data_IF_316946188327
#
_entry.id   IF_316946188327
#
_cell.length_a   1.000
_cell.length_b   1.000
_cell.length_c   1.000
_cell.angle_alpha   90.00
_cell.angle_beta   90.00
_cell.angle_gamma   90.00
#
_symmetry.space_group_name_H-M   'P 1'
#
loop_
_entity.id
_entity.type
_entity.pdbx_description
1 polymer ?
#
# COMPACT_ATOMS: atom_id res chain seq x y z
N UNK A 1 23.38 -6.64 -12.41
CA UNK A 1 22.70 -6.20 -12.12
C UNK A 1 22.96 -6.13 -10.35
N UNK A 2 23.12 -5.04 -9.56
CA UNK A 2 22.62 -4.81 -8.52
C UNK A 2 21.08 -4.83 -8.09
N UNK A 3 20.98 -6.23 -7.55
CA UNK A 3 19.30 -6.03 -6.76
C UNK A 3 19.02 -5.12 -5.89
N UNK A 4 17.64 -4.47 -5.68
CA UNK A 4 18.07 -3.34 -4.44
C UNK A 4 17.96 -4.15 -3.53
N UNK A 5 18.82 -4.66 -2.29
CA UNK A 5 18.42 -5.27 -1.16
C UNK A 5 17.17 -5.10 -0.68
N UNK A 6 16.43 -6.30 -0.26
CA UNK A 6 15.16 -6.71 0.23
C UNK A 6 15.43 -5.79 1.83
N UNK A 7 14.56 -4.88 2.64
CA UNK A 7 14.31 -4.55 3.70
C UNK A 7 14.82 -5.90 4.64
N UNK A 8 14.18 -6.99 4.36
CA UNK A 8 14.34 -8.29 5.29
C UNK A 8 15.87 -8.80 5.09
N UNK A 9 17.06 -7.94 4.48
CA UNK A 9 18.07 -8.72 4.38
C UNK A 9 19.06 -7.34 5.55
N UNK A 10 18.14 -6.16 6.38
CA UNK A 10 18.60 -5.85 7.18
C UNK A 10 18.57 -6.19 8.72
N UNK A 11 19.27 -6.52 9.41
CA UNK A 11 19.54 -6.64 10.68
C UNK A 11 18.73 -5.65 11.83
N UNK A 12 17.09 -6.19 12.37
CA UNK A 12 16.45 -5.20 12.90
C UNK A 12 15.08 -5.71 13.04
N UNK A 13 13.87 -5.48 13.38
CA UNK A 13 12.34 -6.27 13.61
C UNK A 13 12.00 -5.71 11.79
N UNK A 14 11.88 -6.49 11.18
CA UNK A 14 11.23 -6.64 9.92
C UNK A 14 10.08 -7.18 10.01
N UNK A 15 9.11 -6.18 9.34
CA UNK A 15 7.36 -6.69 9.35
C UNK A 15 7.51 -6.81 7.64
N UNK A 16 6.83 -8.02 7.20
CA UNK A 16 7.05 -8.65 5.83
C UNK A 16 5.35 -8.80 5.76
N UNK A 17 4.11 -7.98 4.86
CA UNK A 17 3.28 -8.18 4.64
C UNK A 17 2.92 -8.91 2.95
N UNK A 18 2.61 -10.31 2.89
CA UNK A 18 2.95 -10.87 1.96
C UNK A 18 1.27 -10.55 0.73
N UNK A 19 1.70 -10.69 -0.64
CA UNK A 19 0.57 -10.69 -1.27
C UNK A 19 -0.79 -11.68 -0.72
N UNK A 20 -0.26 -12.83 -0.54
CA UNK A 20 -1.72 -13.33 -0.10
C UNK A 20 -2.31 -12.53 1.09
N UNK A 21 -1.84 -11.72 2.01
CA UNK A 21 -2.27 -11.44 3.10
C UNK A 21 -3.40 -10.25 2.43
N UNK A 22 -2.34 -9.58 2.00
CA UNK A 22 -2.77 -8.17 1.25
C UNK A 22 -4.14 -8.45 0.55
N UNK A 23 -4.13 -9.81 -0.28
CA UNK A 23 -5.15 -10.04 -1.03
C UNK A 23 -6.70 -10.44 -0.08
N UNK A 24 -6.11 -11.18 0.58
CA UNK A 24 -6.96 -11.96 1.94
C UNK A 24 -7.87 -10.23 2.51
N UNK A 25 -6.84 -9.82 3.05
CA UNK A 25 -7.70 -7.90 3.35
C UNK A 25 -7.96 -7.31 2.44
N UNK A 26 -8.01 -6.94 1.09
CA UNK A 26 -8.08 -6.65 0.06
C UNK A 26 -10.32 -6.66 -0.66
N UNK A 27 -9.71 -8.50 -0.63
CA UNK A 27 -11.18 -9.16 -0.59
C UNK A 27 -12.29 -8.69 0.51
N UNK A 28 -11.78 -8.22 1.72
CA UNK A 28 -12.28 -7.83 2.59
C UNK A 28 -12.90 -6.19 2.38
N UNK A 29 -12.26 -5.59 1.52
CA UNK A 29 -12.70 -4.20 1.24
C UNK A 29 -11.71 -3.30 2.21
N UNK A 30 -10.80 -4.15 2.75
CA UNK A 30 -9.28 -2.75 2.85
C UNK A 30 -8.80 -1.75 2.28
N UNK A 31 -8.57 -1.11 2.98
CA UNK A 31 -7.86 -0.11 2.01
C UNK A 31 -6.55 0.01 2.20
N UNK A 32 -5.27 0.26 1.68
CA UNK A 32 -4.07 0.55 1.98
C UNK A 32 -3.64 0.35 3.38
N UNK A 33 -4.15 2.01 3.76
CA UNK A 33 -4.01 2.34 5.25
C UNK A 33 -4.74 1.03 6.44
N UNK A 34 -5.57 0.89 6.26
CA UNK A 34 -6.18 0.09 7.00
C UNK A 34 -5.44 -1.36 6.99
N UNK A 35 -4.76 -2.05 6.05
CA UNK A 35 -4.08 -3.22 5.84
C UNK A 35 -2.80 -2.64 6.70
N UNK A 36 -2.26 -1.20 6.12
CA UNK A 36 -1.04 -1.11 7.76
C UNK A 36 -1.22 -0.78 8.49
N UNK A 37 -2.39 -0.29 9.20
CA UNK A 37 -2.92 -0.14 10.25
C UNK A 37 -2.71 -1.56 11.36
N UNK A 38 -3.22 -2.43 10.66
CA UNK A 38 -3.85 -3.75 10.94
C UNK A 38 -3.10 -4.79 10.79
N UNK A 39 -1.72 -4.55 10.13
CA UNK A 39 -0.60 -5.60 10.31
C UNK A 39 0.67 -4.83 10.64
N UNK A 40 0.78 -3.81 11.00
CA UNK A 40 1.64 -3.28 11.73
C UNK A 40 1.68 -3.02 13.25
N UNK A 41 2.34 -3.85 13.84
CA UNK A 41 1.91 -2.65 15.41
C UNK A 41 2.57 -1.57 15.65
N UNK A 42 2.17 -0.49 16.64
CA UNK A 42 2.40 0.96 16.72
C UNK A 42 2.44 1.81 15.50
N UNK A 43 2.22 1.21 14.41
CA UNK A 43 1.88 2.43 13.22
C UNK A 43 0.49 3.30 13.30
N UNK A 44 0.73 4.23 13.09
CA UNK A 44 -0.10 5.34 13.08
C UNK A 44 0.19 6.03 11.68
N UNK A 45 -1.09 6.07 10.50
CA UNK A 45 -0.80 6.74 9.44
C UNK A 45 -1.60 8.00 9.10
N UNK A 46 -2.29 8.56 10.28
CA UNK A 46 -2.87 10.19 10.80
C UNK A 46 -4.08 9.72 9.61
N UNK A 47 -5.10 10.44 10.78
CA UNK A 47 -6.10 10.41 10.13
C UNK A 47 -6.37 11.53 9.14
N UNK A 48 -6.21 11.98 8.08
CA UNK A 48 -6.58 12.93 7.10
C UNK A 48 -6.88 14.05 7.44
N UNK A 49 -5.83 14.91 8.48
CA UNK A 49 -5.75 16.16 8.91
C UNK A 49 -4.56 17.13 8.16
N UNK A 50 -4.91 18.22 8.06
CA UNK A 50 -3.90 18.92 6.74
C UNK A 50 -2.46 18.57 7.13
N UNK A 51 -2.02 18.48 8.20
CA UNK A 51 -0.61 18.17 8.81
C UNK A 51 -0.23 16.43 8.85
N UNK A 52 1.37 16.40 8.51
CA UNK A 52 1.49 14.98 8.85
C UNK A 52 1.89 14.33 10.23
N UNK A 53 1.29 15.59 10.79
CA UNK A 53 1.67 15.40 12.49
C UNK A 53 0.23 13.76 13.05
N UNK A 54 0.90 13.25 13.49
CA UNK A 54 0.62 11.74 13.61
C UNK A 54 1.15 10.86 12.60
N UNK A 55 1.80 10.88 11.69
CA UNK A 55 2.09 9.74 11.10
C UNK A 55 3.52 8.95 11.46
N UNK A 56 3.36 8.29 12.12
CA UNK A 56 4.54 7.29 13.37
C UNK A 56 4.75 6.11 13.39
N UNK A 57 5.79 5.70 13.40
CA UNK A 57 6.23 3.87 13.73
C UNK A 57 6.92 4.65 14.95
N UNK A 58 5.66 3.64 15.85
CA UNK A 58 6.26 3.61 17.61
C UNK A 58 6.40 4.83 17.78
N UNK A 59 5.95 6.18 18.04
CA UNK A 59 5.44 7.18 17.60
C UNK A 59 6.94 8.41 17.50
N UNK A 60 7.41 7.94 16.64
CA UNK A 60 8.84 8.51 15.87
C UNK A 60 8.12 8.64 14.04
N UNK A 61 8.76 9.42 13.75
CA UNK A 61 8.44 10.14 11.97
C UNK A 61 9.33 8.72 11.55
N UNK A 62 8.48 8.47 10.35
CA UNK A 62 8.81 7.10 9.57
C UNK A 62 8.81 7.93 7.92
N UNK A 63 9.61 7.07 7.23
CA UNK A 63 9.64 6.62 5.74
C UNK A 63 8.93 6.10 4.80
N UNK A 64 7.87 6.20 4.12
CA UNK A 64 7.62 5.50 3.26
C UNK A 64 7.64 5.52 1.80
N UNK A 65 7.98 4.62 1.06
CA UNK A 65 8.74 4.57 -0.52
C UNK A 65 7.50 3.30 -0.98
N UNK A 66 7.71 3.76 -2.36
CA UNK A 66 7.25 2.61 -3.27
C UNK A 66 8.17 2.38 -4.37
N UNK A 67 8.34 0.90 -4.52
CA UNK A 67 9.77 0.51 -4.94
C UNK A 67 10.82 1.03 -4.73
N UNK A 68 11.32 1.24 -3.37
CA UNK A 68 12.44 2.19 -3.07
C UNK A 68 12.70 3.25 -3.45
N UNK A 69 11.56 4.26 -3.86
CA UNK A 69 11.20 6.12 -4.14
C UNK A 69 10.64 6.31 -3.04
N UNK A 70 11.04 7.42 -2.13
CA UNK A 70 10.33 8.18 -0.70
C UNK A 70 8.99 8.96 -1.63
N UNK A 71 7.71 8.49 -0.97
CA UNK A 71 6.89 9.65 -1.12
C UNK A 71 6.95 10.44 0.08
N UNK A 72 8.01 11.04 0.01
CA UNK A 72 7.98 12.14 1.15
C UNK A 72 7.29 13.67 -0.02
N UNK A 73 6.06 14.00 0.53
CA UNK A 73 5.73 14.90 -0.67
C UNK A 73 5.17 16.66 0.55
N UNK A 74 4.48 17.37 0.10
CA UNK A 74 3.86 18.25 0.70
C UNK A 74 2.58 18.22 1.42
N UNK A 75 2.02 16.51 1.06
CA UNK A 75 0.76 16.15 0.99
C UNK A 75 0.65 15.20 2.47
N UNK A 76 -0.40 14.99 3.06
CA UNK A 76 -0.25 13.96 3.97
C UNK A 76 -0.41 12.02 3.52
N UNK A 77 0.58 11.56 4.30
CA UNK A 77 0.71 10.16 3.56
C UNK A 77 -0.44 9.47 3.31
N UNK A 78 -1.67 9.32 4.31
CA UNK A 78 -2.92 8.61 4.48
C UNK A 78 -3.46 8.69 2.78
N UNK A 79 -3.90 10.47 2.47
CA UNK A 79 -3.66 10.69 0.97
C UNK A 79 -2.79 9.76 -0.32
N UNK A 80 -1.98 9.88 0.48
CA UNK A 80 -1.00 9.46 -0.75
C UNK A 80 -1.32 7.56 -0.91
N UNK A 81 -1.31 6.88 0.30
CA UNK A 81 -1.58 5.72 -0.06
C UNK A 81 -3.23 5.20 0.21
N UNK A 82 -4.36 6.50 0.00
CA UNK A 82 -5.34 6.43 -0.71
C UNK A 82 -5.12 5.96 -2.30
N UNK A 83 -4.10 6.62 -2.82
CA UNK A 83 -4.42 7.00 -4.44
C UNK A 83 -3.29 5.25 -5.21
N UNK A 84 -3.38 4.74 -3.91
CA UNK A 84 -2.65 3.09 -4.37
C UNK A 84 -3.43 1.75 -3.88
N UNK A 85 -4.00 1.16 -4.97
CA UNK A 85 -4.61 0.37 -4.67
C UNK A 85 -4.30 -1.00 -4.25
N UNK A 86 -4.67 -1.80 -3.42
CA UNK A 86 -4.01 -2.99 -3.12
C UNK A 86 -4.01 -4.38 -3.80
N UNK A 87 -4.96 -3.87 -5.01
CA UNK A 87 -4.70 -5.29 -6.41
C UNK A 87 -3.48 -4.26 -6.90
N UNK A 88 -2.24 -3.64 -6.96
CA UNK A 88 -1.58 -3.41 -7.64
C UNK A 88 -0.05 -3.80 -6.49
N UNK A 89 -0.34 -3.93 -5.48
CA UNK A 89 0.94 -4.38 -4.30
C UNK A 89 1.15 -5.84 -4.27
N UNK A 90 2.68 -5.97 -4.23
CA UNK A 90 2.83 -7.51 -4.21
C UNK A 90 3.26 -7.79 -2.97
N UNK A 91 3.63 -6.47 -1.92
CA UNK A 91 3.95 -7.09 -0.49
C UNK A 91 4.64 -5.64 0.04
N UNK A 92 4.62 -5.57 0.86
CA UNK A 92 4.97 -4.52 2.34
C UNK A 92 6.29 -4.69 3.16
N UNK A 93 7.27 -4.00 2.90
CA UNK A 93 8.43 -4.48 3.76
C UNK A 93 8.33 -3.55 4.52
N UNK A 94 8.84 -3.42 5.66
CA UNK A 94 8.99 -2.85 7.27
C UNK A 94 10.04 -2.98 7.84
N UNK A 95 10.92 -1.60 7.89
CA UNK A 95 11.89 -2.21 8.96
C UNK A 95 11.60 -1.13 10.16
N UNK A 96 11.26 -1.26 11.49
CA UNK A 96 11.13 0.04 12.56
C UNK A 96 12.55 -0.38 13.42
N UNK A 97 12.92 0.86 13.47
CA UNK A 97 13.84 1.97 14.22
C UNK A 97 14.81 2.35 13.40
N UNK A 98 15.35 3.37 14.09
CA UNK A 98 16.41 4.18 12.75
C UNK A 98 17.47 3.50 12.23
N UNK A 99 17.69 3.92 10.67
CA UNK A 99 18.20 3.21 9.63
C UNK A 99 18.77 4.07 8.88
N UNK A 100 20.28 4.62 8.88
CA UNK A 100 21.33 5.56 8.40
C UNK A 100 21.04 5.02 6.71
N UNK A 101 20.17 3.97 5.94
CA UNK A 101 20.56 3.80 4.85
C UNK A 101 19.65 4.12 4.01
N UNK A 102 18.14 4.46 4.51
CA UNK A 102 17.48 5.52 4.04
C UNK A 102 17.39 6.87 3.87
N UNK A 103 18.28 7.34 4.85
CA UNK A 103 18.03 9.06 4.89
C UNK A 103 18.17 9.40 6.24
N UNK A 104 18.03 10.62 6.42
CA UNK A 104 18.12 11.61 7.59
C UNK A 104 16.60 11.64 7.87
N UNK A 105 16.02 11.24 9.02
CA UNK A 105 14.26 11.79 9.08
C UNK A 105 13.85 10.58 9.43
N UNK A 106 13.65 8.96 9.17
CA UNK A 106 13.44 8.19 9.15
C UNK A 106 13.51 7.33 10.58
N UNK A 107 12.93 8.40 11.89
CA UNK A 107 14.08 8.02 12.88
C UNK A 107 12.93 6.81 13.82
N UNK A 108 12.14 6.46 13.47
CA UNK A 108 11.12 5.82 13.56
C UNK A 108 11.02 4.04 13.07
N UNK A 109 11.70 4.47 11.72
CA UNK A 109 11.73 3.03 10.66
C UNK A 109 11.25 3.87 9.31
N UNK A 110 11.24 2.70 8.25
CA UNK A 110 10.95 2.57 7.06
C UNK A 110 9.82 1.94 5.91
N UNK A 111 8.75 1.98 5.80
CA UNK A 111 7.78 0.99 4.84
C UNK A 111 7.88 1.29 3.58
N UNK A 112 7.83 0.22 3.02
CA UNK A 112 8.29 -0.17 1.60
C UNK A 112 7.46 -1.08 0.67
N UNK A 113 6.47 -0.14 -0.37
CA UNK A 113 5.36 -0.81 -0.74
C UNK A 113 5.64 -1.49 -2.14
N UNK A 114 6.04 -2.63 -2.64
CA UNK A 114 6.95 -3.23 -3.51
C UNK A 114 5.35 -3.10 -4.83
N UNK A 115 5.31 -2.85 -5.58
CA UNK A 115 4.33 -3.18 -7.06
C UNK A 115 4.77 -4.11 -7.11
N UNK A 116 3.36 -5.07 -7.68
CA UNK A 116 3.35 -5.71 -8.69
C UNK A 116 4.32 -5.41 -9.94
N UNK A 117 5.18 -6.40 -10.56
CA UNK A 117 5.62 -5.98 -11.89
C UNK A 117 5.12 -7.71 -12.67
N UNK A 118 5.90 -7.11 -14.08
CA UNK A 118 5.66 -8.67 -15.14
C UNK A 118 7.47 -9.27 -14.71
N UNK A 119 7.03 -10.57 -14.28
CA UNK A 119 9.00 -11.20 -14.04
C UNK A 119 9.00 -12.16 -15.49
N UNK A 120 8.06 -12.54 -16.43
CA UNK A 120 8.18 -12.89 -17.68
C UNK A 120 7.56 -12.44 -18.62
N UNK A 121 8.31 -12.91 -19.91
CA UNK A 121 7.64 -12.49 -21.23
C UNK A 121 6.46 -12.61 -21.25
N UNK A 122 6.09 -13.92 -20.47
CA UNK A 122 4.57 -14.07 -21.24
C UNK A 122 3.22 -13.58 -20.39
N UNK A 123 2.43 -13.60 -21.29
CA UNK A 123 1.23 -12.46 -21.33
C UNK A 123 0.05 -13.35 -20.10
N UNK A 124 0.37 -12.36 -18.75
CA UNK A 124 -0.56 -12.81 -17.45
C UNK A 124 -1.46 -11.91 -17.51
N UNK A 125 -3.04 -12.11 -16.81
CA UNK A 125 -3.89 -11.75 -16.75
C UNK A 125 -4.43 -11.37 -15.27
N UNK A 126 -4.77 -10.52 -14.63
CA UNK A 126 -5.37 -10.96 -13.30
C UNK A 126 -7.10 -10.26 -13.42
N UNK A 127 -7.74 -10.22 -12.99
CA UNK A 127 -9.16 -9.90 -12.29
C UNK A 127 -9.75 -9.75 -10.94
N UNK A 128 -10.34 -9.40 -10.40
CA UNK A 128 -10.59 -9.18 -9.42
C UNK A 128 -12.27 -7.89 -9.45
N UNK A 129 -13.27 -8.26 -9.05
CA UNK A 129 -14.28 -8.19 -8.27
C UNK A 129 -14.53 -8.14 -7.26
N UNK A 130 -15.37 -7.56 -6.40
CA UNK A 130 -15.80 -7.23 -4.62
C UNK A 130 -16.76 -6.33 -4.45
N UNK A 131 -17.21 -6.77 -3.65
CA UNK A 131 -18.59 -5.75 -3.12
C UNK A 131 -18.29 -5.82 -1.67
N UNK A 132 -18.53 -4.84 -0.92
CA UNK A 132 -18.98 -4.85 0.39
C UNK A 132 -20.54 -3.49 1.16
N UNK A 133 -20.58 -4.10 2.11
CA UNK A 133 -21.53 -3.68 2.56
C UNK A 133 -21.39 -3.00 4.03
N UNK A 134 -22.29 -2.14 3.99
CA UNK A 134 -21.95 -1.47 5.69
C UNK A 134 -23.03 -1.93 6.17
N UNK A 135 -23.10 -2.15 7.82
CA UNK A 135 -23.95 -2.68 8.51
C UNK A 135 -24.72 -1.03 9.42
N UNK A 136 -24.60 -0.36 9.24
CA UNK A 136 -25.35 0.87 9.70
C UNK A 136 -26.33 1.94 8.97
N UNK A 137 -25.92 1.53 7.62
CA UNK A 137 -26.95 2.40 7.10
C UNK A 137 -27.39 1.44 5.44
N UNK A 138 -28.87 1.43 5.13
CA UNK A 138 -29.04 0.38 4.00
C UNK A 138 -29.24 0.72 2.34
N UNK A 139 -28.23 2.00 2.62
CA UNK A 139 -27.94 2.12 1.17
C UNK A 139 -26.45 2.58 1.10
N UNK A 140 -25.49 1.76 2.27
CA UNK A 140 -23.80 1.94 1.78
C UNK A 140 -23.60 0.86 1.71
N UNK A 141 -23.28 0.32 0.00
CA UNK A 141 -22.91 -0.08 -0.53
C UNK A 141 -21.45 0.10 -1.16
N UNK A 142 -20.70 -0.83 -1.52
CA UNK A 142 -19.14 -0.32 -2.11
C UNK A 142 -19.24 -1.77 -3.20
N UNK A 143 -18.80 -1.06 -4.38
CA UNK A 143 -17.97 -1.83 -5.40
C UNK A 143 -17.04 -2.02 -5.88
N UNK A 144 -16.03 -2.72 -6.19
CA UNK A 144 -14.90 -2.77 -6.87
C UNK A 144 -14.50 -3.61 -8.06
N UNK A 145 -14.08 -3.26 -9.25
CA UNK A 145 -13.31 -3.75 -10.18
C UNK A 145 -12.44 -3.38 -10.54
N UNK A 146 -11.31 -4.44 -10.72
CA UNK A 146 -10.27 -4.65 -10.91
C UNK A 146 -9.56 -5.32 -11.97
N UNK A 147 -8.49 -4.74 -12.82
CA UNK A 147 -7.73 -5.78 -13.82
C UNK A 147 -6.64 -5.07 -14.19
N UNK A 148 -5.50 -6.35 -14.63
CA UNK A 148 -4.19 -5.86 -15.13
C UNK A 148 -3.68 -6.95 -16.15
N UNK A 149 -3.04 -6.51 -16.64
CA UNK A 149 -2.21 -7.51 -17.93
C UNK A 149 -0.77 -6.87 -17.40
N UNK A 150 0.62 -8.18 -17.48
CA UNK A 150 1.39 -8.20 -17.52
C UNK A 150 1.82 -8.66 -18.58
N UNK A 151 3.02 -8.85 -18.89
CA UNK A 151 3.80 -9.51 -19.97
C UNK A 151 4.99 -8.34 -21.00
N UNK A 152 5.67 -9.32 -21.56
CA UNK A 152 6.84 -8.55 -22.47
C UNK A 152 7.81 -9.44 -23.31
N UNK A 153 8.82 -9.06 -23.46
CA UNK A 153 10.04 -9.36 -23.98
C UNK A 153 11.46 -9.67 -23.48
N UNK A 154 12.60 -10.17 -23.58
CA UNK A 154 13.88 -10.02 -22.99
C UNK A 154 14.32 -8.69 -22.59
N UNK A 155 13.72 -7.73 -23.81
CA UNK A 155 14.67 -6.38 -23.04
C UNK A 155 13.92 -5.76 -22.42
N UNK A 156 11.92 -5.50 -22.68
CA UNK A 156 11.33 -4.69 -21.99
C UNK A 156 10.02 -5.58 -21.10
N UNK A 157 9.68 -5.88 -19.77
CA UNK A 157 8.57 -6.19 -19.17
C UNK A 157 7.84 -5.28 -18.18
N UNK A 158 6.51 -5.50 -18.79
CA UNK A 158 5.34 -4.03 -17.97
C UNK A 158 4.20 -4.52 -17.76
N UNK A 159 3.88 -4.39 -16.51
CA UNK A 159 2.65 -4.10 -16.26
C UNK A 159 1.87 -3.41 -15.82
N UNK A 160 0.65 -3.39 -16.60
CA UNK A 160 -0.53 -2.22 -16.09
C UNK A 160 -1.67 -2.72 -15.35
N UNK A 161 -2.62 -1.81 -14.77
CA UNK A 161 -3.65 -1.87 -14.12
C UNK A 161 -4.52 -0.91 -14.61
N UNK A 162 -6.38 -0.72 -14.15
CA UNK A 162 -7.52 -0.07 -14.35
C UNK A 162 -7.85 -0.45 -12.82
N UNK A 163 -8.24 0.20 -11.99
CA UNK A 163 -9.19 -0.12 -10.85
C UNK A 163 -10.16 0.85 -10.93
N UNK A 164 -11.30 0.64 -10.81
CA UNK A 164 -12.45 1.33 -10.97
C UNK A 164 -13.11 1.11 -9.15
N UNK A 165 -13.30 1.75 -8.40
CA UNK A 165 -14.73 1.54 -7.76
C UNK A 165 -15.97 3.06 -7.02
N UNK A 166 -16.80 2.36 -6.33
CA UNK A 166 -17.95 3.03 -6.60
C UNK A 166 -18.49 2.87 -5.26
N UNK A 167 -18.51 4.20 -4.12
CA UNK A 167 -18.80 4.50 -2.68
C UNK A 167 -19.96 4.64 -2.38
N UNK A 168 -20.95 4.15 -2.39
CA UNK A 168 -22.82 4.96 -2.52
C UNK A 168 -22.73 5.38 -0.75
N UNK A 169 -22.02 5.96 -0.44
CA UNK A 169 -22.09 6.85 0.82
C UNK A 169 -23.31 8.02 0.69
N UNK A 170 -24.52 8.02 1.31
CA UNK A 170 -25.94 8.84 1.39
C UNK A 170 -25.02 10.24 1.38
N UNK A 171 -25.14 11.12 0.21
CA UNK A 171 -24.95 12.25 -0.14
C UNK A 171 -26.69 12.43 0.61
N UNK A 172 -27.13 12.97 2.06
CA UNK A 172 -27.65 13.60 2.60
C UNK A 172 -27.30 15.12 3.71
N UNK A 173 -27.24 15.96 3.42
CA UNK A 173 -26.61 17.10 4.36
C UNK A 173 -27.68 17.53 4.01
N UNK A 174 -28.83 18.14 4.96
CA UNK A 174 -30.01 18.71 5.49
C UNK A 174 -29.96 18.94 6.86
#
# INVERSE_FOLDING_TARGET
SVMPKSISDIPGTVWFVGQEEIAQQYRAGKTLGDILSATIPSLDVGTGGRTNYGQNLRGRAMLVMIDGVSLQSSRPISRQLDAIDPFNIERIEVLSGATSIYGAGATGGVINIITKKAYSDELAFESFVGGTSGFNSSDDFDYKVAQSVAGGNDIVKARGSVVYSETQGAFDAN
#
